data_IF_417091384526
#
_entry.id   IF_417091384526
#
_cell.length_a   1.000
_cell.length_b   1.000
_cell.length_c   1.000
_cell.angle_alpha   90.00
_cell.angle_beta   90.00
_cell.angle_gamma   90.00
#
_symmetry.space_group_name_H-M   'P 1'
#
loop_
_entity.id
_entity.type
_entity.pdbx_description
1 polymer ?
#
# COMPACT_ATOMS: atom_id res chain seq x y z
N UNK A 1 -5.33 11.50 -19.49
CA UNK A 1 -4.72 10.26 -18.56
C UNK A 1 -4.80 9.03 -19.27
N UNK A 2 -3.55 8.52 -19.01
CA UNK A 2 -3.28 7.30 -20.01
C UNK A 2 -3.45 5.99 -18.85
N UNK A 3 -4.63 5.68 -19.44
CA UNK A 3 -5.07 4.03 -18.64
C UNK A 3 -3.64 3.35 -18.96
N UNK A 4 -3.16 2.29 -17.53
CA UNK A 4 -2.25 1.49 -17.45
C UNK A 4 -1.03 2.61 -16.83
N UNK A 5 -1.06 3.40 -16.78
CA UNK A 5 0.10 4.48 -16.07
C UNK A 5 0.29 4.50 -14.82
N UNK A 6 1.17 3.95 -14.14
CA UNK A 6 1.42 4.26 -12.79
C UNK A 6 1.86 5.76 -12.47
N UNK A 7 1.04 6.47 -11.42
CA UNK A 7 1.10 7.53 -10.88
C UNK A 7 2.59 7.84 -10.17
N UNK A 8 2.52 9.14 -9.99
CA UNK A 8 4.32 9.28 -9.79
C UNK A 8 3.95 8.78 -8.16
N UNK A 9 4.89 8.44 -7.43
CA UNK A 9 4.99 8.62 -6.53
C UNK A 9 4.25 9.64 -4.86
N UNK A 10 3.60 9.37 -4.29
CA UNK A 10 2.65 10.40 -3.35
C UNK A 10 3.57 9.90 -1.93
N UNK A 11 4.13 11.18 -1.19
CA UNK A 11 4.33 10.81 -0.04
C UNK A 11 3.01 10.40 0.96
N UNK A 12 2.70 10.11 2.35
CA UNK A 12 1.94 9.47 2.72
C UNK A 12 0.84 10.70 3.47
N UNK A 13 -0.36 10.59 2.66
CA UNK A 13 -1.92 11.64 3.38
C UNK A 13 -2.58 10.73 4.59
N UNK A 14 -3.46 11.54 4.76
CA UNK A 14 -4.56 11.15 6.09
C UNK A 14 -4.92 10.09 5.45
N UNK A 15 -5.52 10.46 4.47
CA UNK A 15 -6.36 9.31 3.25
C UNK A 15 -5.80 8.13 3.43
N UNK A 16 -4.53 8.16 3.30
CA UNK A 16 -3.48 6.59 3.03
C UNK A 16 -3.31 6.44 4.18
N UNK A 17 -2.98 6.71 5.07
CA UNK A 17 -3.54 6.10 6.47
C UNK A 17 -4.41 4.98 7.03
N UNK A 18 -5.67 5.50 6.59
CA UNK A 18 -6.44 4.36 6.41
C UNK A 18 -6.60 2.96 5.57
N UNK A 19 -6.24 3.68 4.29
CA UNK A 19 -5.93 2.32 3.41
C UNK A 19 -4.76 1.43 4.01
N UNK A 20 -3.52 2.19 5.01
CA UNK A 20 -2.92 1.16 5.14
C UNK A 20 -3.14 0.56 6.33
N UNK A 21 -4.21 0.82 7.14
CA UNK A 21 -4.52 0.28 8.53
C UNK A 21 -5.20 -1.09 7.91
N UNK A 22 -6.19 -0.52 6.63
CA UNK A 22 -7.21 -1.58 6.10
C UNK A 22 -6.20 -2.93 5.32
N UNK A 23 -4.91 -2.60 4.90
CA UNK A 23 -4.32 -2.95 4.01
C UNK A 23 -3.22 -4.12 5.30
N UNK A 24 -2.91 -3.56 6.43
CA UNK A 24 -2.38 -3.92 7.70
C UNK A 24 -3.04 -5.33 8.33
N UNK A 25 -4.50 -5.11 8.57
CA UNK A 25 -5.01 -6.23 8.80
C UNK A 25 -5.66 -7.07 8.05
N UNK A 26 -5.75 -7.19 6.86
CA UNK A 26 -6.10 -8.23 5.79
C UNK A 26 -4.74 -8.93 5.56
N UNK A 27 -3.25 -8.41 5.60
CA UNK A 27 -2.35 -8.95 5.50
C UNK A 27 -1.96 -10.03 7.13
N UNK A 28 -2.22 -9.09 8.15
CA UNK A 28 -2.05 -9.56 9.31
C UNK A 28 -2.92 -11.32 9.34
N UNK A 29 -3.94 -11.11 8.78
CA UNK A 29 -4.68 -12.34 8.61
C UNK A 29 -4.88 -13.13 7.93
N UNK A 30 -4.04 -13.22 6.79
CA UNK A 30 -3.35 -13.33 5.77
C UNK A 30 -2.80 -14.27 5.65
N UNK A 31 -0.68 -13.97 6.26
CA UNK A 31 -0.32 -14.42 7.19
C UNK A 31 0.03 -14.59 8.22
N UNK A 32 -1.39 -14.55 9.30
CA UNK A 32 -1.26 -15.07 10.68
C UNK A 32 -0.47 -14.86 11.51
N UNK A 33 -0.27 -13.44 10.97
CA UNK A 33 1.78 -12.91 12.17
C UNK A 33 0.73 -11.69 12.52
N UNK A 34 1.54 -10.85 13.53
CA UNK A 34 1.52 -9.44 13.69
C UNK A 34 2.68 -8.45 13.24
N UNK A 35 1.93 -7.45 12.44
CA UNK A 35 3.06 -6.35 11.93
C UNK A 35 2.98 -5.07 12.87
N UNK A 36 4.24 -5.21 13.83
CA UNK A 36 4.02 -4.42 14.96
C UNK A 36 4.45 -3.51 14.78
N UNK A 37 5.31 -3.12 13.31
CA UNK A 37 6.18 -1.81 12.81
C UNK A 37 5.23 -1.79 11.52
N UNK A 38 4.52 -0.69 10.82
CA UNK A 38 4.21 -0.74 9.46
C UNK A 38 3.80 0.46 9.52
N UNK A 39 5.27 1.41 8.59
CA UNK A 39 4.94 2.86 8.21
C UNK A 39 4.67 2.38 6.92
N UNK A 40 4.06 3.35 6.13
CA UNK A 40 3.79 3.58 4.36
C UNK A 40 4.79 4.47 4.43
N UNK A 41 5.70 4.48 3.35
CA UNK A 41 6.88 4.70 2.88
C UNK A 41 6.37 5.38 1.66
N UNK A 42 5.58 4.88 0.09
CA UNK A 42 5.34 5.51 -0.61
C UNK A 42 3.99 4.73 -0.99
N UNK A 43 3.31 5.42 -1.76
CA UNK A 43 1.72 5.40 -2.43
C UNK A 43 2.12 5.28 -3.96
N UNK A 44 1.60 4.74 -4.86
CA UNK A 44 1.38 5.12 -5.78
C UNK A 44 0.15 4.20 -6.84
N UNK A 45 -0.75 4.90 -7.58
CA UNK A 45 -1.73 4.29 -8.17
C UNK A 45 -1.53 3.81 -9.92
N UNK A 46 -2.42 3.02 -9.98
CA UNK A 46 -2.55 2.89 -11.56
C UNK A 46 -4.34 2.70 -12.09
N UNK A 47 -4.46 3.52 -12.99
CA UNK A 47 -5.77 3.37 -13.31
C UNK A 47 -6.29 2.27 -14.71
N UNK A 48 -6.82 1.24 -14.18
CA UNK A 48 -6.95 0.50 -15.34
C UNK A 48 -8.63 0.55 -15.38
N UNK A 49 -9.10 -1.09 -16.13
CA UNK A 49 -10.42 -1.55 -15.76
C UNK A 49 -10.95 -1.15 -13.95
N UNK A 50 -10.81 -0.32 -13.27
CA UNK A 50 -10.14 -0.20 -11.79
C UNK A 50 -8.94 0.65 -11.51
N UNK A 51 -8.65 0.50 -10.27
CA UNK A 51 -8.16 1.59 -9.68
C UNK A 51 -6.56 0.18 -8.95
N UNK A 52 -5.63 -0.05 -9.53
CA UNK A 52 -4.45 -0.65 -8.70
C UNK A 52 -3.63 -0.12 -8.02
N UNK A 53 -3.87 -0.25 -6.51
CA UNK A 53 -2.54 0.47 -5.34
C UNK A 53 -1.22 -0.21 -5.41
N UNK A 54 -0.12 0.51 -5.18
CA UNK A 54 1.35 0.19 -5.05
C UNK A 54 1.31 0.73 -3.65
N UNK A 55 1.42 0.29 -2.49
CA UNK A 55 2.13 0.61 -1.29
C UNK A 55 3.23 0.13 -0.75
N UNK A 56 4.32 1.09 -0.47
CA UNK A 56 5.28 0.54 -0.32
C UNK A 56 5.24 0.76 1.29
N UNK A 57 5.58 -0.44 2.26
CA UNK A 57 5.47 -0.24 3.33
C UNK A 57 6.75 -0.60 4.59
N UNK A 58 7.01 -0.08 5.42
CA UNK A 58 8.03 -0.73 6.34
C UNK A 58 7.83 -1.61 7.34
N UNK A 59 8.10 -2.64 7.53
CA UNK A 59 7.49 -3.95 8.25
C UNK A 59 9.06 -4.08 9.44
N UNK A 60 9.45 -3.02 10.13
CA UNK A 60 10.66 -2.77 10.94
C UNK A 60 12.09 -3.62 10.62
N UNK A 61 12.04 -4.46 9.90
CA UNK A 61 13.67 -5.00 9.00
C UNK A 61 13.64 -4.89 7.98
N UNK A 62 12.51 -4.89 7.22
CA UNK A 62 12.68 -4.84 5.43
C UNK A 62 11.54 -4.20 4.81
N UNK A 63 11.82 -3.58 4.05
CA UNK A 63 10.52 -2.95 3.27
C UNK A 63 10.03 -3.93 2.08
N UNK A 64 8.69 -4.18 2.16
CA UNK A 64 8.06 -4.60 1.23
C UNK A 64 6.85 -3.96 0.44
N UNK A 65 6.76 -4.03 -0.77
CA UNK A 65 5.73 -3.32 -2.13
C UNK A 65 4.65 -4.46 -1.69
N UNK A 66 3.44 -3.93 -1.45
CA UNK A 66 1.95 -4.17 -1.71
C UNK A 66 1.66 -3.94 -2.23
N UNK A 67 1.18 -4.98 -3.40
CA UNK A 67 0.02 -4.38 -4.54
C UNK A 67 -1.70 -4.68 -4.29
N UNK A 68 -2.17 -3.90 -4.40
CA UNK A 68 -3.69 -4.58 -4.33
C UNK A 68 -4.33 -3.99 -5.75
N UNK A 69 -5.55 -4.51 -5.96
CA UNK A 69 -6.26 -4.83 -7.13
C UNK A 69 -7.67 -4.47 -6.80
#
# INVERSE_FOLDING_TARGET
MMCGAVSAAKLATAEMLQIVDEVKARLEEKENRKFPVFKTMEFKSQVVAGINYFIKVHVGLTKHLFHLV
#
